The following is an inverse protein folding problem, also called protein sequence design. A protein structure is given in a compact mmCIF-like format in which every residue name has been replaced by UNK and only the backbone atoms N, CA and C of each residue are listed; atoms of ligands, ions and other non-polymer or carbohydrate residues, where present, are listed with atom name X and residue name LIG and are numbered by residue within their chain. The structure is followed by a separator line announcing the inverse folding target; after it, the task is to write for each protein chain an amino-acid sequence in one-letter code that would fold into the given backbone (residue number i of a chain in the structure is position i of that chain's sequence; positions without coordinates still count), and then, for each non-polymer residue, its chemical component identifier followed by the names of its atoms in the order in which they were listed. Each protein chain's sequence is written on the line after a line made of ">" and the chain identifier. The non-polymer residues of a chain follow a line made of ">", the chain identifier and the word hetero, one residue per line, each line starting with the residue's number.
data_IF_786134504983
#
_entry.id   IF_786134504983
#
_cell.length_a   1.000
_cell.length_b   1.000
_cell.length_c   1.000
_cell.angle_alpha   90.00
_cell.angle_beta   90.00
_cell.angle_gamma   90.00
#
_symmetry.space_group_name_H-M   'P 1'
#
loop_
_entity.id
_entity.type
_entity.pdbx_description
1 polymer ?
#
# COMPACT_ATOMS: atom_id res chain seq x y z
N UNK A 1 15.12 -36.20 -52.92
CA UNK A 1 14.17 -34.82 -51.86
C UNK A 1 13.80 -35.20 -50.60
N UNK A 2 14.62 -35.35 -49.72
CA UNK A 2 13.99 -36.22 -48.30
C UNK A 2 13.14 -35.05 -47.75
N UNK A 3 12.32 -35.58 -47.82
CA UNK A 3 10.85 -34.40 -46.57
C UNK A 3 11.39 -34.82 -45.68
N UNK A 4 11.63 -33.38 -44.53
CA UNK A 4 12.00 -33.29 -43.31
C UNK A 4 10.24 -34.17 -42.83
N UNK A 5 9.96 -34.66 -41.98
CA UNK A 5 8.44 -34.71 -41.56
C UNK A 5 9.08 -33.89 -40.46
N UNK A 6 8.12 -32.98 -40.17
CA UNK A 6 8.12 -31.96 -38.72
C UNK A 6 7.77 -33.04 -37.85
N UNK A 7 8.41 -33.68 -36.98
CA UNK A 7 7.68 -33.49 -35.18
C UNK A 7 6.44 -33.19 -35.14
N UNK A 8 5.18 -33.62 -34.92
CA UNK A 8 4.71 -32.69 -33.55
C UNK A 8 5.01 -33.72 -32.60
N UNK A 9 6.01 -32.42 -32.15
CA UNK A 9 6.04 -32.49 -30.34
C UNK A 9 4.77 -31.87 -29.78
N UNK A 10 4.06 -33.51 -29.31
CA UNK A 10 2.94 -33.17 -28.29
C UNK A 10 3.23 -33.05 -26.71
N UNK A 11 2.35 -31.55 -26.50
CA UNK A 11 2.52 -31.30 -25.57
C UNK A 11 3.21 -32.72 -24.15
N UNK A 12 4.16 -32.37 -23.03
CA UNK A 12 4.36 -33.25 -22.18
C UNK A 12 3.40 -33.91 -21.38
N UNK A 13 2.93 -34.31 -20.55
CA UNK A 13 1.66 -34.69 -19.28
C UNK A 13 2.33 -33.93 -18.42
N UNK A 14 3.72 -33.62 -17.99
CA UNK A 14 4.31 -32.45 -16.87
C UNK A 14 3.91 -30.96 -17.11
N UNK A 15 4.36 -30.76 -18.36
CA UNK A 15 3.70 -29.42 -19.22
C UNK A 15 2.32 -28.65 -18.79
N UNK A 16 1.50 -30.22 -19.46
CA UNK A 16 -0.26 -29.69 -19.36
C UNK A 16 -0.47 -29.48 -17.52
N UNK A 17 0.23 -30.28 -16.52
CA UNK A 17 -0.36 -30.62 -15.54
C UNK A 17 -0.01 -28.99 -14.84
N UNK A 18 1.60 -28.47 -15.21
CA UNK A 18 1.92 -27.49 -14.94
C UNK A 18 0.98 -26.02 -15.21
N UNK A 19 0.50 -26.28 -16.52
CA UNK A 19 0.00 -25.24 -17.17
C UNK A 19 -1.70 -24.80 -16.15
N UNK A 20 -1.91 -26.37 -16.58
CA UNK A 20 -3.43 -26.43 -15.51
C UNK A 20 -3.59 -25.54 -14.17
N UNK A 21 -2.28 -26.03 -13.15
CA UNK A 21 -2.10 -25.11 -12.14
C UNK A 21 -1.84 -24.27 -12.49
N UNK A 22 -1.26 -23.99 -13.04
CA UNK A 22 -0.81 -22.02 -12.73
C UNK A 22 -2.26 -21.25 -12.92
N UNK A 23 -3.12 -21.87 -14.01
CA UNK A 23 -4.20 -21.71 -14.22
C UNK A 23 -5.49 -21.28 -12.76
N UNK A 24 -5.65 -22.82 -12.46
CA UNK A 24 -6.23 -22.94 -11.85
C UNK A 24 -6.12 -21.89 -9.99
N UNK A 25 -4.48 -21.70 -10.01
CA UNK A 25 -3.80 -20.92 -8.97
C UNK A 25 -4.40 -19.16 -9.48
N UNK A 26 -4.30 -18.83 -10.25
CA UNK A 26 -4.57 -17.48 -10.76
C UNK A 26 -5.91 -16.79 -11.06
N UNK A 27 -6.68 -18.28 -11.82
CA UNK A 27 -8.41 -17.88 -11.71
C UNK A 27 -9.20 -18.34 -11.13
N UNK A 28 -8.61 -19.19 -10.43
CA UNK A 28 -9.79 -20.02 -9.25
C UNK A 28 -8.71 -19.84 -7.66
N UNK A 29 -7.97 -19.84 -7.04
CA UNK A 29 -7.29 -20.35 -5.97
C UNK A 29 -6.82 -18.62 -5.30
N UNK A 30 -6.65 -17.80 -6.38
CA UNK A 30 -6.06 -16.56 -5.74
C UNK A 30 -7.83 -15.61 -5.70
N UNK A 31 -8.32 -15.50 -6.43
CA UNK A 31 -9.79 -14.68 -5.99
C UNK A 31 -10.31 -15.24 -5.65
N UNK A 32 -10.75 -16.65 -5.36
CA UNK A 32 -11.92 -17.11 -4.80
C UNK A 32 -12.07 -17.65 -3.47
N UNK A 33 -10.63 -18.68 -3.21
CA UNK A 33 -10.03 -19.30 -2.28
C UNK A 33 -9.64 -18.96 -0.56
N UNK A 34 -8.38 -18.12 -1.59
CA UNK A 34 -7.97 -16.88 -0.68
C UNK A 34 -8.51 -15.74 -0.52
N UNK A 35 -9.63 -15.28 -1.42
CA UNK A 35 -10.05 -13.84 -1.01
C UNK A 35 -8.81 -12.60 -1.16
N UNK A 36 -8.24 -12.69 -1.69
CA UNK A 36 -7.42 -12.04 -1.87
C UNK A 36 -7.92 -10.40 -2.66
N UNK A 37 -7.15 -9.60 -2.17
CA UNK A 37 -8.03 -8.27 -2.87
C UNK A 37 -7.67 -8.02 -3.76
N UNK A 38 -8.44 -7.22 -4.96
CA UNK A 38 -8.27 -7.04 -6.76
C UNK A 38 -6.90 -6.49 -6.40
N UNK A 39 -6.28 -5.79 -6.22
CA UNK A 39 -4.60 -5.19 -5.96
C UNK A 39 -3.83 -6.48 -5.67
N UNK A 40 -4.43 -6.93 -4.94
CA UNK A 40 -3.13 -8.60 -4.96
C UNK A 40 -3.38 -9.42 -6.10
N UNK A 41 -4.46 -9.74 -6.89
CA UNK A 41 -5.12 -10.69 -7.67
C UNK A 41 -4.06 -9.64 -8.54
N UNK A 42 -4.57 -8.62 -9.31
CA UNK A 42 -3.38 -7.48 -10.28
C UNK A 42 -2.16 -7.96 -10.01
N UNK A 43 -1.68 -7.43 -8.97
CA UNK A 43 -0.59 -7.44 -9.04
C UNK A 43 0.29 -9.35 -9.06
N UNK A 44 -0.20 -10.07 -8.60
CA UNK A 44 0.13 -12.18 -9.53
C UNK A 44 -0.11 -11.63 -10.56
N UNK A 45 -1.33 -11.62 -11.34
CA UNK A 45 -1.47 -11.43 -12.73
C UNK A 45 -0.01 -10.58 -13.20
N UNK A 46 -0.18 -9.59 -12.80
CA UNK A 46 1.04 -9.05 -13.68
C UNK A 46 2.38 -9.53 -13.54
N UNK A 47 2.94 -10.16 -12.72
CA UNK A 47 4.23 -11.15 -12.24
C UNK A 47 4.00 -12.08 -12.94
N UNK A 48 3.39 -13.03 -13.36
CA UNK A 48 2.71 -14.05 -13.94
C UNK A 48 3.43 -13.55 -15.32
N UNK A 49 2.50 -12.91 -15.65
CA UNK A 49 2.82 -12.39 -17.42
C UNK A 49 3.83 -11.75 -17.51
N UNK A 50 4.72 -11.14 -16.51
CA UNK A 50 6.51 -11.03 -16.70
C UNK A 50 7.07 -11.85 -16.77
N UNK A 51 6.70 -13.08 -16.17
CA UNK A 51 7.43 -14.31 -16.51
C UNK A 51 7.44 -15.09 -17.28
N UNK A 52 6.23 -14.93 -18.19
CA UNK A 52 5.61 -15.79 -19.37
C UNK A 52 6.44 -14.58 -20.35
N UNK A 53 6.48 -13.30 -20.12
CA UNK A 53 7.63 -12.78 -21.30
C UNK A 53 8.72 -12.99 -21.31
N UNK A 54 9.42 -13.23 -19.98
CA UNK A 54 10.81 -13.70 -19.91
C UNK A 54 11.03 -15.02 -20.26
N UNK A 55 10.46 -15.82 -19.89
CA UNK A 55 10.57 -17.43 -20.69
C UNK A 55 10.11 -17.31 -22.14
N UNK A 56 9.57 -16.39 -22.99
CA UNK A 56 8.95 -16.14 -24.15
C UNK A 56 10.94 -15.90 -24.89
N UNK A 57 11.07 -14.88 -23.97
CA UNK A 57 12.29 -14.04 -24.58
C UNK A 57 13.70 -14.99 -24.64
N UNK A 58 13.55 -16.23 -23.91
CA UNK A 58 14.35 -17.52 -23.52
C UNK A 58 14.38 -18.24 -24.04
N UNK A 59 13.04 -18.06 -25.12
CA UNK A 59 13.07 -19.65 -26.39
C UNK A 59 11.65 -20.32 -25.88
N UNK A 60 11.52 -20.83 -24.12
CA UNK A 60 10.54 -21.40 -24.15
C UNK A 60 9.35 -21.06 -24.56
N UNK A 61 8.37 -21.93 -24.61
CA UNK A 61 7.22 -21.89 -25.32
C UNK A 61 6.24 -22.95 -24.48
N UNK A 62 4.95 -22.41 -24.70
CA UNK A 62 4.05 -23.30 -23.37
C UNK A 62 4.03 -24.89 -24.06
N UNK A 63 4.75 -25.18 -24.79
CA UNK A 63 5.14 -26.86 -25.60
C UNK A 63 6.27 -27.37 -24.86
N UNK A 64 7.14 -26.26 -24.05
CA UNK A 64 8.49 -26.76 -23.30
C UNK A 64 8.51 -26.25 -21.65
N UNK A 65 7.47 -25.56 -21.60
CA UNK A 65 6.70 -25.72 -19.99
C UNK A 65 7.01 -26.37 -19.56
N UNK A 66 8.46 -26.60 -18.72
CA UNK A 66 8.80 -27.92 -17.41
C UNK A 66 9.37 -27.58 -16.20
N UNK A 67 9.61 -28.39 -15.50
CA UNK A 67 9.69 -27.92 -13.69
C UNK A 67 11.45 -26.92 -13.88
N UNK A 68 12.13 -27.18 -15.04
CA UNK A 68 13.10 -26.75 -15.66
C UNK A 68 12.88 -25.24 -15.71
N UNK A 69 12.18 -24.49 -16.25
CA UNK A 69 11.91 -23.11 -15.88
C UNK A 69 11.38 -22.23 -14.73
N UNK A 70 11.32 -23.40 -13.79
CA UNK A 70 11.56 -23.02 -12.13
C UNK A 70 11.95 -23.18 -11.53
N UNK A 71 13.65 -23.22 -11.82
CA UNK A 71 15.03 -23.79 -11.01
C UNK A 71 15.11 -22.25 -10.19
N UNK A 72 16.12 -22.41 -9.29
CA UNK A 72 16.49 -21.04 -9.01
C UNK A 72 17.47 -20.57 -9.52
N UNK A 73 17.94 -21.08 -10.66
CA UNK A 73 18.95 -20.35 -11.35
C UNK A 73 18.01 -19.48 -12.38
N UNK A 74 17.17 -19.95 -13.21
CA UNK A 74 16.33 -19.21 -14.25
C UNK A 74 15.06 -18.15 -13.08
N UNK A 75 14.91 -18.69 -12.11
CA UNK A 75 14.48 -17.38 -11.21
C UNK A 75 15.30 -16.57 -10.59
N UNK A 76 16.41 -16.47 -10.59
CA UNK A 76 17.75 -15.00 -10.09
C UNK A 76 17.83 -14.89 -11.51
N UNK A 77 18.10 -15.22 -12.66
CA UNK A 77 18.52 -14.72 -13.99
C UNK A 77 16.86 -13.58 -14.18
N UNK A 78 15.89 -14.43 -14.10
CA UNK A 78 14.64 -13.53 -13.93
C UNK A 78 14.68 -12.21 -12.90
N UNK A 79 15.06 -12.33 -11.56
CA UNK A 79 14.80 -11.43 -11.05
C UNK A 79 16.15 -10.18 -11.77
N UNK A 80 16.80 -10.37 -12.15
CA UNK A 80 18.05 -9.68 -12.83
C UNK A 80 17.51 -9.09 -14.41
N UNK A 81 16.85 -10.00 -14.85
CA UNK A 81 15.68 -9.41 -15.94
C UNK A 81 15.19 -8.38 -15.65
N UNK A 82 13.96 -8.30 -14.31
CA UNK A 82 12.78 -7.47 -14.25
C UNK A 82 14.06 -6.28 -13.94
N UNK A 83 14.77 -5.97 -13.19
CA UNK A 83 16.06 -5.25 -12.76
C UNK A 83 16.49 -4.31 -14.24
N UNK A 84 17.30 -4.84 -15.09
CA UNK A 84 17.97 -4.38 -16.56
C UNK A 84 17.49 -4.11 -17.48
N UNK A 85 16.03 -5.48 -17.39
CA UNK A 85 15.22 -5.47 -18.62
C UNK A 85 14.33 -4.20 -18.43
N UNK A 86 13.75 -4.46 -17.50
CA UNK A 86 12.45 -4.11 -17.12
C UNK A 86 12.19 -2.30 -16.36
N UNK A 87 13.63 -2.15 -16.00
CA UNK A 87 14.31 -0.84 -14.69
C UNK A 87 13.14 -0.70 -13.92
N UNK A 88 13.06 -2.01 -12.89
CA UNK A 88 12.06 -2.12 -12.11
C UNK A 88 13.31 -2.18 -10.54
N UNK A 89 12.94 -1.38 -9.29
CA UNK A 89 13.31 -0.88 -8.32
C UNK A 89 13.63 -2.50 -7.52
N UNK A 90 14.70 -3.01 -6.75
CA UNK A 90 14.74 -4.06 -5.86
C UNK A 90 13.71 -4.71 -5.15
N UNK A 91 13.18 -3.58 -4.33
CA UNK A 91 11.69 -3.87 -3.94
C UNK A 91 10.45 -4.31 -4.95
N UNK A 92 10.23 -4.09 -5.90
CA UNK A 92 9.25 -4.30 -7.00
C UNK A 92 9.62 -5.79 -7.43
N UNK A 93 11.03 -6.04 -7.85
CA UNK A 93 11.07 -7.24 -8.06
C UNK A 93 11.14 -8.19 -6.97
N UNK A 94 11.27 -7.99 -5.90
CA UNK A 94 11.08 -9.07 -4.92
C UNK A 94 9.94 -8.76 -4.36
N UNK A 95 8.52 -8.05 -4.77
CA UNK A 95 7.14 -8.20 -4.76
C UNK A 95 6.91 -9.60 -5.87
N UNK A 96 7.40 -8.92 -6.88
CA UNK A 96 7.20 -10.15 -8.20
C UNK A 96 7.58 -11.47 -7.95
N UNK A 97 9.10 -11.50 -7.46
CA UNK A 97 9.57 -12.58 -6.80
C UNK A 97 8.59 -13.51 -5.74
N UNK A 98 7.96 -12.77 -4.94
CA UNK A 98 7.01 -13.21 -3.92
C UNK A 98 5.69 -13.54 -4.51
N UNK A 99 5.40 -13.24 -5.48
CA UNK A 99 3.63 -13.66 -6.08
C UNK A 99 4.52 -15.11 -6.67
N UNK A 100 5.79 -15.28 -7.49
CA UNK A 100 6.07 -16.67 -7.60
C UNK A 100 5.93 -18.02 -6.83
N UNK A 101 6.59 -17.55 -5.74
CA UNK A 101 7.08 -18.28 -4.62
C UNK A 101 5.46 -18.47 -3.99
N UNK A 102 4.46 -17.41 -3.97
CA UNK A 102 3.16 -17.82 -3.90
C UNK A 102 2.70 -18.96 -4.78
N UNK A 103 2.86 -19.02 -5.83
CA UNK A 103 2.21 -19.95 -7.17
C UNK A 103 3.24 -21.18 -6.76
N UNK A 104 4.72 -21.00 -6.89
CA UNK A 104 4.78 -22.73 -6.52
C UNK A 104 4.79 -23.21 -5.21
N UNK A 105 4.42 -22.52 -4.13
CA UNK A 105 4.08 -23.25 -3.07
C UNK A 105 2.40 -24.08 -3.44
N UNK A 106 1.35 -22.98 -4.25
CA UNK A 106 0.14 -24.05 -4.34
C UNK A 106 0.44 -24.95 -5.21
N UNK A 107 1.46 -25.11 -6.74
CA UNK A 107 1.79 -25.75 -7.43
C UNK A 107 1.95 -27.74 -6.22
N UNK A 108 2.95 -27.14 -5.48
CA UNK A 108 3.98 -28.24 -4.80
C UNK A 108 2.78 -28.43 -3.66
N UNK A 109 2.06 -28.36 -3.13
CA UNK A 109 0.68 -28.58 -2.47
C UNK A 109 -0.59 -29.19 -2.98
N UNK A 110 -0.40 -29.44 -4.55
CA UNK A 110 -1.64 -30.11 -4.96
C UNK A 110 -0.93 -31.29 -5.66
N UNK A 111 0.76 -31.56 -6.05
CA UNK A 111 1.30 -32.35 -6.56
C UNK A 111 2.52 -32.85 -6.23
N UNK A 112 3.14 -34.06 -5.40
CA UNK A 112 4.25 -34.11 -4.92
C UNK A 112 5.37 -33.91 -6.11
N UNK A 113 5.26 -34.26 -7.59
CA UNK A 113 6.67 -33.83 -8.33
C UNK A 113 6.68 -32.84 -8.09
N UNK A 114 5.94 -31.43 -8.25
CA UNK A 114 6.46 -30.25 -7.86
C UNK A 114 6.64 -29.73 -6.74
N UNK A 115 6.45 -30.65 -5.61
CA UNK A 115 7.07 -30.03 -4.09
C UNK A 115 8.25 -29.19 -3.81
N UNK A 116 9.32 -30.04 -4.82
CA UNK A 116 10.90 -29.24 -4.80
C UNK A 116 11.05 -27.89 -4.85
N UNK A 117 9.65 -27.76 -6.41
CA UNK A 117 10.08 -26.29 -6.57
C UNK A 117 10.03 -25.20 -5.99
N UNK A 118 8.95 -25.07 -5.12
CA UNK A 118 9.06 -24.06 -3.64
C UNK A 118 10.18 -24.23 -2.47
N UNK A 119 10.49 -25.33 -2.30
CA UNK A 119 11.28 -25.30 -1.41
C UNK A 119 12.92 -24.80 -2.42
N UNK A 120 13.17 -25.11 -2.89
CA UNK A 120 14.53 -24.71 -3.69
C UNK A 120 14.51 -23.33 -4.05
N UNK A 121 13.22 -22.84 -4.65
CA UNK A 121 12.97 -21.47 -4.66
C UNK A 121 12.94 -20.55 -3.33
N UNK A 122 12.60 -20.95 -2.62
CA UNK A 122 12.77 -20.23 -1.18
C UNK A 122 13.84 -20.13 -0.60
N UNK A 123 14.73 -21.12 -0.42
CA UNK A 123 15.95 -21.63 -0.07
C UNK A 123 17.30 -20.82 -0.81
N UNK A 124 17.44 -20.99 -1.94
CA UNK A 124 18.40 -20.56 -3.49
C UNK A 124 17.89 -19.14 -4.01
N UNK A 125 16.66 -18.92 -3.78
CA UNK A 125 16.31 -17.58 -4.20
C UNK A 125 16.34 -16.22 -3.64
N UNK A 126 17.18 -15.34 -3.20
CA UNK A 126 17.18 -14.53 -2.25
C UNK A 126 16.99 -13.17 -2.56
N UNK A 127 16.17 -12.30 -1.94
CA UNK A 127 16.02 -11.28 -2.19
C UNK A 127 16.82 -10.55 -2.50
N UNK A 128 16.50 -9.29 -3.57
CA UNK A 128 17.71 -8.37 -3.73
C UNK A 128 17.74 -7.51 -2.90
N UNK A 129 18.86 -7.03 -2.35
CA UNK A 129 19.01 -5.88 -1.13
C UNK A 129 18.17 -4.46 -1.40
N UNK A 130 17.71 -3.74 -0.67
CA UNK A 130 16.92 -2.98 -0.89
C UNK A 130 17.52 -1.51 0.16
N UNK A 131 17.39 -0.66 -0.38
CA UNK A 131 18.13 0.28 0.17
C UNK A 131 17.66 0.99 1.26
N UNK A 132 17.75 1.19 2.70
CA UNK A 132 16.82 1.29 3.77
C UNK A 132 16.68 3.01 3.33
N UNK A 133 15.50 3.23 2.72
CA UNK A 133 14.64 4.53 2.43
C UNK A 133 14.40 4.93 3.66
N UNK A 134 15.20 6.40 4.48
CA UNK A 134 14.50 6.93 5.32
C UNK A 134 13.14 7.80 5.04
N UNK A 135 11.90 7.58 5.38
CA UNK A 135 10.84 8.48 4.88
C UNK A 135 10.56 8.93 5.86
N UNK A 136 11.32 10.35 5.79
CA UNK A 136 10.86 11.18 6.31
C UNK A 136 9.65 12.16 6.78
N UNK A 137 8.89 12.41 7.56
CA UNK A 137 7.53 13.41 7.40
C UNK A 137 7.67 13.92 7.00
N UNK A 138 6.80 15.32 6.58
CA UNK A 138 6.44 16.47 6.18
C UNK A 138 6.61 16.99 7.17
N UNK A 139 7.51 18.82 7.02
CA UNK A 139 6.99 19.51 7.75
C UNK A 139 6.01 19.61 8.31
N UNK A 140 6.03 20.98 9.32
CA UNK A 140 4.83 21.35 9.46
C UNK A 140 4.53 22.55 8.68
N UNK A 141 5.55 23.16 8.39
CA UNK A 141 5.27 24.20 7.18
C UNK A 141 4.67 23.79 5.68
N UNK A 142 5.44 22.75 5.24
CA UNK A 142 4.83 21.82 4.29
C UNK A 142 3.15 21.68 4.04
N UNK A 143 2.91 21.02 5.40
CA UNK A 143 1.54 20.81 5.82
C UNK A 143 0.48 22.10 5.88
N UNK A 144 1.02 23.03 6.46
CA UNK A 144 0.46 24.24 6.41
C UNK A 144 -0.19 24.75 4.81
N UNK A 145 1.44 24.68 4.10
CA UNK A 145 0.79 24.88 2.30
C UNK A 145 0.13 24.27 1.77
N UNK A 146 -0.07 22.71 2.14
CA UNK A 146 -0.62 21.87 1.28
C UNK A 146 -2.05 21.95 1.55
N UNK A 147 -2.52 22.45 3.03
CA UNK A 147 -3.97 22.64 3.61
C UNK A 147 -4.62 23.72 2.94
N UNK A 148 -3.59 25.07 2.87
CA UNK A 148 -4.29 25.87 2.15
C UNK A 148 -3.73 26.25 0.57
N UNK A 149 -3.31 25.12 -0.32
CA UNK A 149 -3.13 25.02 -1.47
C UNK A 149 -4.69 24.71 -2.31
N UNK A 150 -5.38 24.47 -1.46
CA UNK A 150 -7.28 23.71 -2.09
C UNK A 150 -7.80 25.56 -1.99
N UNK A 151 -8.17 25.58 -3.43
CA UNK A 151 -9.01 26.99 -3.10
C UNK A 151 -10.49 26.70 -2.88
N UNK A 152 -10.99 26.56 -1.36
CA UNK A 152 -12.17 26.26 -0.66
C UNK A 152 -13.43 27.11 -0.96
N UNK A 153 -13.45 28.06 -2.03
CA UNK A 153 -14.50 29.14 -2.68
C UNK A 153 -15.08 27.87 -3.24
N UNK A 154 -14.95 26.82 -3.92
CA UNK A 154 -14.89 25.96 -4.82
C UNK A 154 -15.68 24.72 -4.10
N UNK A 155 -16.51 23.64 -4.41
CA UNK A 155 -16.58 22.59 -3.84
C UNK A 155 -15.77 21.43 -3.98
N UNK A 156 -14.84 21.34 -5.04
CA UNK A 156 -14.01 20.25 -5.20
C UNK A 156 -12.37 21.16 -4.03
N UNK A 157 -12.38 22.00 -3.70
CA UNK A 157 -11.14 22.99 -3.07
C UNK A 157 -11.88 22.48 -1.34
N UNK A 158 -12.85 22.18 -1.27
CA UNK A 158 -13.76 22.61 0.32
C UNK A 158 -13.43 20.55 0.57
N UNK A 159 -14.03 19.50 -0.82
CA UNK A 159 -13.56 18.17 -0.24
C UNK A 159 -12.35 17.59 -0.25
N UNK A 160 -11.41 18.31 -1.23
CA UNK A 160 -9.96 18.00 -0.99
C UNK A 160 -9.23 18.50 0.06
N UNK A 161 -9.67 19.44 0.60
CA UNK A 161 -8.70 19.88 1.94
C UNK A 161 -9.64 19.19 2.79
N UNK A 162 -10.98 18.72 2.86
CA UNK A 162 -11.19 17.55 4.07
C UNK A 162 -10.69 16.41 4.08
N UNK A 163 -10.46 15.82 2.62
CA UNK A 163 -9.90 14.64 2.34
C UNK A 163 -8.62 14.42 3.17
N UNK A 164 -7.40 15.90 2.74
CA UNK A 164 -6.12 16.05 2.81
C UNK A 164 -6.43 16.38 5.02
N UNK A 165 -7.20 16.72 5.53
CA UNK A 165 -7.41 16.52 6.82
C UNK A 165 -7.87 15.54 7.44
N UNK A 166 -8.43 14.65 7.12
CA UNK A 166 -8.74 13.57 6.90
C UNK A 166 -7.60 12.10 7.06
N UNK A 167 -6.82 12.28 6.23
CA UNK A 167 -5.75 11.79 6.14
C UNK A 167 -4.66 11.75 6.56
N UNK A 168 -4.47 13.17 7.45
CA UNK A 168 -3.43 13.31 8.31
C UNK A 168 -3.93 13.26 9.83
N UNK A 169 -5.48 13.68 9.94
CA UNK A 169 -5.64 13.74 11.34
C UNK A 169 -6.21 12.32 11.62
N UNK A 170 -6.43 11.24 11.34
CA UNK A 170 -6.79 9.88 10.88
C UNK A 170 -5.65 8.73 11.15
N UNK A 171 -4.53 9.30 10.34
CA UNK A 171 -3.57 8.75 9.74
C UNK A 171 -3.81 7.25 9.10
N UNK A 172 -5.04 7.34 8.79
CA UNK A 172 -5.68 6.25 8.05
C UNK A 172 -5.09 6.07 6.37
N UNK A 173 -5.67 4.69 6.47
CA UNK A 173 -4.60 4.17 5.22
C UNK A 173 -5.60 4.92 3.73
N UNK A 174 -5.07 5.08 2.46
CA UNK A 174 -5.70 5.88 1.94
C UNK A 174 -7.19 5.57 1.32
N UNK A 175 -7.37 3.97 0.88
CA UNK A 175 -8.06 3.20 0.97
C UNK A 175 -9.15 3.10 1.97
N UNK A 176 -8.92 2.90 3.58
CA UNK A 176 -9.72 2.91 4.47
C UNK A 176 -10.50 4.15 4.60
N UNK A 177 -10.03 5.83 4.53
CA UNK A 177 -10.31 6.79 3.81
C UNK A 177 -11.66 6.99 3.08
N UNK A 178 -10.76 6.50 2.06
CA UNK A 178 -12.03 6.45 0.86
C UNK A 178 -13.27 5.18 0.93
N UNK A 179 -13.30 4.56 1.91
CA UNK A 179 -14.45 3.71 2.01
C UNK A 179 -15.27 3.78 3.19
N UNK A 180 -14.78 4.72 3.93
CA UNK A 180 -15.84 5.36 4.96
C UNK A 180 -17.05 5.96 4.24
N UNK A 181 -18.46 5.06 5.46
CA UNK A 181 -19.70 6.04 4.92
C UNK A 181 -19.59 7.26 5.89
N UNK A 182 -21.00 7.94 5.58
CA UNK A 182 -21.69 9.17 6.79
C UNK A 182 -21.53 8.80 7.73
N UNK A 183 -22.07 7.43 7.88
CA UNK A 183 -22.37 6.40 9.48
C UNK A 183 -21.09 6.27 10.18
N UNK A 184 -19.73 6.30 9.38
CA UNK A 184 -18.79 6.31 10.21
C UNK A 184 -18.02 7.30 10.94
N UNK A 185 -18.40 8.31 10.60
CA UNK A 185 -18.46 9.51 11.49
C UNK A 185 -18.94 10.06 12.22
N UNK A 186 -18.76 9.48 13.55
CA UNK A 186 -19.73 9.75 14.77
C UNK A 186 -19.36 11.28 15.12
N UNK A 187 -20.17 12.21 15.20
CA UNK A 187 -20.03 13.91 15.27
C UNK A 187 -21.01 14.26 16.30
N UNK A 188 -22.16 13.34 16.42
CA UNK A 188 -23.30 13.68 17.38
C UNK A 188 -23.27 13.34 18.93
N UNK A 189 -21.91 12.86 19.23
CA UNK A 189 -20.99 12.63 20.46
C UNK A 189 -20.55 13.60 20.72
N UNK A 190 -19.68 13.77 22.50
CA UNK A 190 -18.67 14.72 23.36
C UNK A 190 -17.60 14.32 22.58
N UNK A 191 -17.10 13.34 22.49
CA UNK A 191 -15.64 13.11 22.03
C UNK A 191 -15.61 12.48 20.13
N UNK A 192 -16.12 13.14 19.55
CA UNK A 192 -16.66 12.86 17.86
C UNK A 192 -14.85 12.01 17.27
N UNK A 193 -15.30 11.00 16.70
CA UNK A 193 -14.66 10.18 16.05
C UNK A 193 -15.03 9.26 15.13
N UNK A 194 -14.03 8.76 13.87
CA UNK A 194 -14.26 7.93 12.66
C UNK A 194 -14.10 6.63 13.15
N UNK A 195 -14.78 5.94 12.26
CA UNK A 195 -14.49 4.46 12.43
C UNK A 195 -13.79 4.03 11.16
N UNK A 196 -12.70 2.87 11.47
CA UNK A 196 -11.99 3.25 10.11
C UNK A 196 -12.11 1.11 9.80
N UNK A 197 -12.26 0.89 8.70
CA UNK A 197 -12.55 -0.59 8.47
C UNK A 197 -11.14 -0.87 8.10
N UNK A 198 -10.13 -1.88 8.72
CA UNK A 198 -8.56 -2.03 7.82
C UNK A 198 -8.82 -3.69 7.62
N UNK A 199 -7.40 -4.02 6.77
CA UNK A 199 -7.31 -5.39 6.41
C UNK A 199 -8.01 -6.25 7.69
N UNK A 200 -8.45 -7.38 6.92
CA UNK A 200 -8.27 -8.36 7.95
C UNK A 200 -10.06 -7.97 8.59
N UNK A 201 -11.07 -7.58 8.49
CA UNK A 201 -12.24 -7.35 9.11
C UNK A 201 -11.63 -6.13 10.69
N UNK A 202 -10.57 -6.06 10.83
CA UNK A 202 -10.05 -5.01 11.90
C UNK A 202 -10.59 -3.87 12.07
N UNK A 203 -11.39 -3.38 12.63
CA UNK A 203 -12.02 -2.07 13.57
C UNK A 203 -11.05 -1.22 14.22
N UNK A 204 -11.11 0.14 13.97
CA UNK A 204 -10.87 0.85 15.13
C UNK A 204 -11.37 2.34 14.89
N UNK A 205 -11.51 2.97 16.31
CA UNK A 205 -11.30 3.95 16.50
C UNK A 205 -11.19 5.51 16.37
N UNK A 206 -11.08 6.46 15.79
CA UNK A 206 -9.70 7.45 15.88
C UNK A 206 -10.42 9.14 16.03
N UNK A 207 -10.31 9.55 17.30
CA UNK A 207 -10.74 10.82 17.74
C UNK A 207 -10.61 11.93 16.56
N UNK A 208 -11.45 12.52 16.50
CA UNK A 208 -11.46 14.09 15.23
C UNK A 208 -11.52 14.90 16.52
N UNK A 209 -9.98 15.73 16.13
CA UNK A 209 -10.03 17.26 15.96
C UNK A 209 -11.08 18.34 15.72
N UNK A 210 -11.41 19.38 16.37
CA UNK A 210 -12.22 20.35 16.36
C UNK A 210 -11.90 20.85 14.76
N UNK A 211 -11.07 21.37 14.39
CA UNK A 211 -10.29 21.63 13.17
C UNK A 211 -10.83 20.89 12.13
N UNK A 212 -10.81 19.33 11.91
CA UNK A 212 -12.02 18.20 11.51
C UNK A 212 -13.22 18.56 10.89
N UNK A 213 -13.91 18.63 12.28
CA UNK A 213 -15.18 18.76 12.30
C UNK A 213 -15.55 20.10 11.74
N UNK A 214 -15.06 20.91 12.06
CA UNK A 214 -15.42 22.63 11.02
C UNK A 214 -16.08 22.20 9.67
N UNK A 215 -14.84 21.34 8.51
CA UNK A 215 -14.63 21.16 7.75
C UNK A 215 -15.30 19.96 6.87
N UNK A 216 -15.88 19.19 8.17
CA UNK A 216 -16.51 18.15 7.90
C UNK A 216 -18.39 18.57 7.72
N UNK A 217 -18.53 19.30 8.43
CA UNK A 217 -19.83 19.87 8.34
C UNK A 217 -20.33 20.84 7.25
N UNK A 218 -18.97 21.76 7.13
CA UNK A 218 -18.70 22.57 5.48
C UNK A 218 -19.12 21.58 4.04
N UNK A 219 -17.86 20.20 4.50
CA UNK A 219 -18.13 19.34 3.29
C UNK A 219 -19.83 18.59 2.96
N UNK A 220 -20.08 18.07 4.46
CA UNK A 220 -21.41 17.65 4.72
C UNK A 220 -22.65 18.54 4.07
N UNK A 221 -22.69 19.93 4.11
CA UNK A 221 -23.85 20.43 3.59
C UNK A 221 -23.49 20.78 2.03
N UNK A 222 -22.16 20.77 1.31
CA UNK A 222 -22.25 21.00 0.35
C UNK A 222 -22.30 19.97 -0.63
N UNK A 223 -22.13 18.18 -0.45
CA UNK A 223 -22.19 17.39 -1.12
C UNK A 223 -23.06 16.40 -1.13
N UNK A 224 -23.68 16.28 0.95
CA UNK A 224 -24.86 14.84 0.85
C UNK A 224 -25.99 16.24 1.48
N UNK A 225 -25.70 17.28 1.76
CA UNK A 225 -27.02 18.18 1.83
C UNK A 225 -27.91 18.13 3.19
N UNK A 226 -28.90 18.35 3.09
CA UNK A 226 -29.60 18.29 4.77
C UNK A 226 -29.62 16.93 5.27
N UNK A 227 -30.48 16.10 4.72
CA UNK A 227 -30.40 14.59 4.80
C UNK A 227 -29.99 13.76 4.05
N UNK A 228 -28.81 13.41 4.78
CA UNK A 228 -27.12 12.62 4.32
C UNK A 228 -27.93 11.29 4.48
N UNK A 229 -27.69 10.30 3.57
CA UNK A 229 -28.08 8.99 3.83
C UNK A 229 -26.39 8.40 4.25
N UNK A 230 -26.71 7.01 5.40
CA UNK A 230 -25.84 6.81 6.17
C UNK A 230 -25.21 6.25 5.19
N UNK A 231 -25.57 5.61 4.57
CA UNK A 231 -25.08 4.22 3.39
C UNK A 231 -24.12 4.94 2.34
N UNK A 232 -23.95 5.75 2.48
CA UNK A 232 -23.43 6.72 1.02
C UNK A 232 -21.97 6.60 1.55
N UNK A 233 -20.82 6.57 0.69
CA UNK A 233 -19.70 6.86 1.01
C UNK A 233 -19.43 8.66 0.91
N UNK A 234 -18.31 8.80 2.09
CA UNK A 234 -18.14 9.53 2.62
C UNK A 234 -17.38 10.81 1.48
N UNK A 235 -16.52 10.03 0.95
CA UNK A 235 -16.13 10.35 -0.55
C UNK A 235 -16.47 10.09 -1.78
N UNK A 236 -17.21 10.64 -2.39
CA UNK A 236 -17.91 10.08 -3.53
C UNK A 236 -17.40 10.71 -5.05
N UNK A 237 -17.31 10.08 -6.00
CA UNK A 237 -17.65 10.79 -7.29
C UNK A 237 -18.82 10.55 -8.19
N UNK A 238 -19.77 10.98 -8.83
CA UNK A 238 -20.90 10.71 -9.94
C UNK A 238 -20.65 9.88 -10.74
N UNK A 239 -20.59 8.56 -11.29
CA UNK A 239 -20.53 7.63 -12.48
C UNK A 239 -22.35 7.40 -12.96
N UNK A 240 -22.52 7.63 -13.71
CA UNK A 240 -23.78 7.10 -14.58
C UNK A 240 -25.00 7.87 -13.42
N UNK A 241 -24.85 9.14 -12.76
CA UNK A 241 -25.81 9.36 -12.15
C UNK A 241 -25.92 8.81 -10.85
N UNK A 242 -24.81 8.04 -10.19
CA UNK A 242 -24.92 6.91 -9.07
C UNK A 242 -23.40 7.34 -8.01
N UNK A 243 -23.68 7.34 -7.03
CA UNK A 243 -22.80 7.63 -6.06
C UNK A 243 -21.74 6.67 -5.91
N UNK A 244 -20.55 6.80 -6.57
CA UNK A 244 -19.57 5.53 -6.25
C UNK A 244 -18.26 6.40 -5.34
N UNK A 245 -17.62 5.17 -4.51
CA UNK A 245 -16.81 5.52 -4.21
C UNK A 245 -15.56 6.48 -4.75
N UNK A 246 -14.76 7.30 -4.12
CA UNK A 246 -13.80 7.85 -5.05
C UNK A 246 -12.74 7.12 -5.13
N UNK A 247 -11.67 7.04 -6.70
CA UNK A 247 -10.99 6.10 -6.28
C UNK A 247 -9.35 6.91 -6.03
N UNK A 248 -8.29 6.11 -5.89
CA UNK A 248 -7.06 6.65 -5.51
C UNK A 248 -6.52 7.45 -6.69
N UNK A 249 -6.74 6.95 -8.12
CA UNK A 249 -5.92 7.74 -9.11
C UNK A 249 -6.53 8.63 -9.23
N UNK A 250 -7.97 9.31 -9.21
CA UNK A 250 -8.46 10.51 -8.73
C UNK A 250 -7.87 11.27 -7.86
N UNK A 251 -7.69 10.84 -6.50
CA UNK A 251 -6.87 11.70 -5.13
C UNK A 251 -5.98 11.72 -5.53
N UNK A 252 -5.11 10.84 -6.36
CA UNK A 252 -3.66 11.10 -6.70
C UNK A 252 -3.13 12.32 -7.59
N UNK A 253 -4.25 12.71 -8.53
CA UNK A 253 -3.86 13.30 -9.20
C UNK A 253 -4.36 14.45 -8.59
N UNK A 254 -5.59 14.89 -7.76
CA UNK A 254 -5.71 15.89 -6.73
C UNK A 254 -4.56 16.42 -6.06
N UNK A 255 -4.20 15.54 -5.34
CA UNK A 255 -2.67 15.81 -4.42
C UNK A 255 -1.40 16.30 -5.13
N UNK A 256 -1.43 15.85 -6.27
CA UNK A 256 -0.14 16.15 -7.07
C UNK A 256 -0.69 17.66 -7.53
N UNK A 257 -2.09 18.01 -8.03
CA UNK A 257 -1.90 19.17 -8.12
C UNK A 257 -2.00 20.51 -7.28
N UNK A 258 -2.49 20.24 -5.51
CA UNK A 258 -2.34 20.78 -4.77
C UNK A 258 -0.94 21.07 -4.10
N UNK A 259 -0.40 19.77 -4.41
CA UNK A 259 1.18 20.00 -4.10
C UNK A 259 2.18 21.15 -5.03
N UNK A 260 1.69 20.70 -6.20
CA UNK A 260 2.77 21.83 -7.14
C UNK A 260 2.45 23.32 -7.24
N UNK A 261 1.04 22.90 -6.76
CA UNK A 261 0.41 24.84 -6.09
C UNK A 261 1.10 25.40 -5.14
N UNK A 262 1.16 24.62 -3.58
CA UNK A 262 1.73 24.53 -2.39
C UNK A 262 3.73 24.94 -2.62
N UNK A 263 4.11 23.97 -3.87
CA UNK A 263 5.73 24.46 -3.90
C UNK A 263 5.76 25.43 -4.38
N UNK A 264 5.21 26.52 -4.67
CA UNK A 264 5.35 27.84 -5.02
C UNK A 264 5.36 28.57 -3.90
N UNK A 265 4.58 28.65 -2.39
CA UNK A 265 5.09 29.32 -1.82
C UNK A 265 5.62 28.50 -0.86
N UNK A 266 6.23 26.98 -0.43
CA UNK A 266 6.95 26.19 0.18
C UNK A 266 7.73 25.20 -0.84
N UNK A 267 9.02 25.18 -0.47
CA UNK A 267 9.92 24.55 -0.99
C UNK A 267 9.97 23.37 -0.58
N UNK A 268 9.91 22.96 0.84
CA UNK A 268 9.54 22.05 1.97
C UNK A 268 8.59 21.16 1.50
N UNK A 269 7.86 21.28 0.34
CA UNK A 269 6.83 20.12 -0.08
C UNK A 269 7.41 19.51 -0.68
N UNK A 270 7.26 18.17 -0.42
CA UNK A 270 8.14 17.00 -1.47
C UNK A 270 7.62 16.75 -2.66
N UNK A 271 8.25 16.46 -3.65
CA UNK A 271 8.08 15.67 -5.00
C UNK A 271 8.84 14.32 -5.34
N UNK A 272 7.76 13.25 -5.35
CA UNK A 272 6.34 13.33 -5.36
C UNK A 272 5.91 13.47 -4.28
N UNK A 273 4.25 13.80 -4.54
CA UNK A 273 3.46 13.74 -2.95
C UNK A 273 2.35 12.62 -3.93
N UNK A 274 2.30 11.84 -2.07
CA UNK A 274 1.66 10.67 -2.66
C UNK A 274 0.68 10.68 -1.20
N UNK A 275 -0.38 10.16 -1.36
CA UNK A 275 -1.00 9.77 -0.15
C UNK A 275 -0.62 8.81 1.67
N UNK A 276 -0.03 7.89 0.99
CA UNK A 276 0.48 7.41 2.16
C UNK A 276 1.60 8.24 3.18
N UNK A 277 2.50 9.01 2.49
CA UNK A 277 3.08 10.54 3.24
C UNK A 277 2.31 11.31 4.36
N UNK A 278 1.34 11.68 4.24
CA UNK A 278 -0.08 11.94 5.52
C UNK A 278 0.10 10.95 6.25
N UNK A 279 -0.13 9.97 6.28
CA UNK A 279 -0.08 8.61 7.39
C UNK A 279 1.20 8.60 7.87
N UNK A 280 2.52 8.62 6.99
CA UNK A 280 3.89 8.95 7.77
C UNK A 280 3.80 10.38 8.37
N UNK A 281 3.50 11.12 7.63
CA UNK A 281 3.39 12.54 8.46
C UNK A 281 3.23 12.40 9.78
N UNK A 282 1.58 12.14 9.78
CA UNK A 282 0.95 12.19 11.14
C UNK A 282 1.67 11.64 12.20
N UNK A 283 2.43 10.07 12.09
CA UNK A 283 3.37 9.38 12.80
C UNK A 283 4.00 10.04 13.53
N UNK A 284 4.80 10.77 12.40
CA UNK A 284 6.12 11.55 13.08
C UNK A 284 5.50 12.88 14.15
N UNK A 285 4.60 13.42 13.52
CA UNK A 285 4.46 14.57 14.23
C UNK A 285 3.46 14.09 15.54
N UNK A 286 3.03 13.12 15.82
CA UNK A 286 2.37 12.33 17.28
C UNK A 286 3.46 11.91 17.53
N UNK A 287 4.81 11.56 17.38
CA UNK A 287 5.85 10.94 17.81
C UNK A 287 6.88 12.42 18.69
N UNK A 288 6.75 13.40 17.86
CA UNK A 288 7.28 14.54 18.07
C UNK A 288 6.52 15.11 19.07
N UNK A 289 5.10 15.35 19.42
CA UNK A 289 4.32 15.66 20.41
C UNK A 289 4.65 14.41 21.48
N UNK A 290 5.12 13.53 21.72
CA UNK A 290 5.53 12.65 22.88
C UNK A 290 4.72 11.50 23.12
N UNK A 291 3.68 11.39 21.96
CA UNK A 291 2.94 9.96 21.64
C UNK A 291 3.75 8.44 21.60
N UNK A 292 3.53 8.03 22.45
CA UNK A 292 3.87 6.49 22.89
C UNK A 292 4.10 5.51 21.11
N UNK A 293 5.24 5.03 21.08
CA UNK A 293 5.27 4.34 19.45
C UNK A 293 4.25 3.13 20.13
N UNK A 294 3.81 2.70 20.90
CA UNK A 294 2.79 1.16 21.22
C UNK A 294 1.70 2.01 20.71
N UNK A 295 1.21 3.37 21.70
CA UNK A 295 -0.25 4.24 21.08
C UNK A 295 -0.24 4.46 19.58
N UNK A 296 1.10 5.14 19.26
CA UNK A 296 1.04 5.20 17.38
C UNK A 296 0.84 3.84 16.83
N UNK A 297 0.99 2.65 17.14
CA UNK A 297 0.62 1.03 16.59
C UNK A 297 -0.96 1.05 16.69
N UNK A 298 -1.64 1.31 17.34
CA UNK A 298 -2.81 1.19 18.01
C UNK A 298 -3.73 2.34 17.23
N UNK A 299 -3.42 3.47 16.95
CA UNK A 299 -4.26 4.65 16.53
C UNK A 299 -3.74 4.31 15.03
N UNK A 300 -2.42 3.73 14.46
CA UNK A 300 -2.69 3.44 13.22
C UNK A 300 -3.28 2.05 12.42
N UNK A 301 -3.30 1.44 13.67
CA UNK A 301 -3.84 -0.12 13.50
C UNK A 301 -2.90 -1.14 12.18
N UNK A 302 -1.45 -0.85 13.32
CA UNK A 302 -0.24 -1.72 12.43
C UNK A 302 -0.73 -3.31 13.33
N UNK A 303 -0.37 -4.41 12.38
CA UNK A 303 -0.35 -5.34 12.55
C UNK A 303 0.58 -6.10 13.72
N UNK A 304 1.76 -5.35 13.42
CA UNK A 304 3.31 -5.49 14.03
C UNK A 304 3.99 -3.86 14.02
N UNK A 305 4.24 -4.30 14.89
CA UNK A 305 5.25 -3.49 15.57
C UNK A 305 6.46 -2.53 15.27
N UNK A 306 7.03 -4.06 13.48
CA UNK A 306 8.38 -3.33 12.76
C UNK A 306 7.75 -2.51 11.93
N UNK A 307 6.38 -2.94 11.57
CA UNK A 307 5.93 -1.60 10.36
C UNK A 307 5.70 0.01 11.59
N UNK A 308 6.15 -0.24 12.26
CA UNK A 308 5.74 1.28 13.29
C UNK A 308 7.26 1.82 13.93
N UNK A 309 8.16 0.43 13.93
CA UNK A 309 9.79 1.07 14.02
C UNK A 309 10.03 1.70 13.04
N UNK A 310 9.87 1.72 11.35
CA UNK A 310 10.33 3.18 10.98
C UNK A 310 10.04 4.32 11.25
N UNK A 311 9.11 4.65 12.22
CA UNK A 311 9.35 6.07 12.76
C UNK A 311 10.29 6.49 14.01
N UNK A 312 11.12 5.30 14.31
CA UNK A 312 12.27 5.35 15.58
C UNK A 312 13.22 5.62 15.57
N UNK A 313 13.72 6.94 14.39
CA UNK A 313 14.60 7.53 14.83
C UNK A 313 14.89 8.37 15.48
N UNK A 314 15.51 8.11 16.42
CA UNK A 314 15.63 9.53 17.36
C UNK A 314 16.87 10.49 17.37
N UNK A 315 15.79 11.66 16.88
CA UNK A 315 16.63 12.76 16.65
C UNK A 315 17.84 12.82 18.26
N UNK A 316 19.10 13.52 17.32
CA UNK A 316 20.25 13.95 18.78
C UNK A 316 19.63 14.46 19.31
N UNK A 317 18.80 15.25 19.12
CA UNK A 317 17.85 16.47 19.73
C UNK A 317 17.46 15.31 21.10
N UNK A 318 16.40 14.44 20.18
CA UNK A 318 15.51 13.99 21.43
C UNK A 318 16.20 13.45 22.60
N UNK A 319 17.67 12.59 21.66
CA UNK A 319 18.23 11.96 22.93
C UNK A 319 19.07 13.02 23.77
N UNK A 320 19.51 14.51 23.42
CA UNK A 320 19.75 14.98 24.48
C UNK A 320 18.48 15.78 25.43
N UNK A 321 17.72 15.49 25.21
CA UNK A 321 16.40 15.93 26.13
C UNK A 321 16.14 14.55 26.78
N UNK A 322 16.09 13.23 26.49
CA UNK A 322 16.04 12.46 27.20
C UNK A 322 17.06 12.43 27.88
N UNK A 323 17.79 12.41 28.02
CA UNK A 323 19.24 12.85 28.58
C UNK A 323 19.45 13.44 29.92
N UNK A 324 18.99 14.61 29.46
CA UNK A 324 18.63 16.24 30.27
C UNK A 324 17.56 15.63 31.41
N UNK A 325 16.55 14.69 31.15
CA UNK A 325 15.37 14.50 32.29
C UNK A 325 15.45 13.39 32.75
N UNK A 326 16.60 12.43 32.83
CA UNK A 326 17.34 12.02 33.46
C UNK A 326 18.44 12.56 34.21
N UNK A 327 19.10 13.44 33.90
CA UNK A 327 19.97 14.20 34.74
C UNK A 327 19.00 14.61 35.98
N UNK A 328 18.05 15.44 35.53
CA UNK A 328 16.56 15.88 36.39
C UNK A 328 16.32 15.54 37.58
N UNK A 329 15.96 13.96 37.16
CA UNK A 329 15.59 13.02 38.37
C UNK A 329 16.50 12.22 39.12
N UNK A 330 17.68 12.03 38.32
CA UNK A 330 18.88 11.87 39.14
C UNK A 330 19.38 12.32 40.26
N UNK A 331 19.40 14.10 40.18
CA UNK A 331 19.26 14.79 41.13
C UNK A 331 18.55 15.34 41.99
N UNK A 332 17.54 14.90 41.66
CA UNK A 332 16.37 14.92 42.85
C UNK A 332 16.32 13.65 43.34
N UNK A 333 16.65 12.77 43.22
CA UNK A 333 16.74 11.28 44.20
C UNK A 333 18.40 11.32 45.04
N UNK A 334 19.31 12.29 44.49
CA UNK A 334 20.24 12.66 45.74
C UNK A 334 20.28 13.37 46.38
N UNK A 335 18.90 14.74 46.69
CA UNK A 335 18.37 15.16 47.73
C UNK A 335 17.72 14.81 48.83
#
# INVERSE_FOLDING_TARGET
>A
MKKKQKSCVGISLQSRHLAEYISDWINIYVPRMRGCSSHTERAYRTSLSLYVSYLEEKGYTPFTLSIECFTPEVLNNWLLWLRDNRNLKPASCNGRMGAMKCMLKYIGGRDVAFAGLYLNAKEHVKRMREGKVHIMGMTRNAVRALFAAPDTTTKLGVRDLFLMLMCYGVAGRIDEILSLKVKDLRTDVKDPYAILHGKGSKIRSVYLQSGIIKWYERYMKLFHGKTPNQEDYLFYSIVHGQRCKLTQPAVSKRMKLHADKARLTCNEVPNPMHAHLWRHTAACHWRENGINIVEIKELMGHASLTSTMVYQDVTDEQKRKAIKSLENNVTQTMK
#
